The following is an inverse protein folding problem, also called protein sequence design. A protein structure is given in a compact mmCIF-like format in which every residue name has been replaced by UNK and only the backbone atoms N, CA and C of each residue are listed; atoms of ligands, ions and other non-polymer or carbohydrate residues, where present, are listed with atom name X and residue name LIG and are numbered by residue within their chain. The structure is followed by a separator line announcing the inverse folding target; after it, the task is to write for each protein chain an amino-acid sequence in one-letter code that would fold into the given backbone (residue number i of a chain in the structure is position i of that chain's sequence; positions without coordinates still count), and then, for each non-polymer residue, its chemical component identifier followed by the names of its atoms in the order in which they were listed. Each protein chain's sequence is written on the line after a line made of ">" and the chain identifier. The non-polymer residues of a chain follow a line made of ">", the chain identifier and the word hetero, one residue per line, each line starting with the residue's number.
data_IF_115877065489
#
_entry.id   IF_115877065489
#
_cell.length_a   1.000
_cell.length_b   1.000
_cell.length_c   1.000
_cell.angle_alpha   90.00
_cell.angle_beta   90.00
_cell.angle_gamma   90.00
#
_symmetry.space_group_name_H-M   'P 1'
#
loop_
_entity.id
_entity.type
_entity.pdbx_description
1 polymer ?
#
# COMPACT_ATOMS: atom_id res chain seq x y z
N UNK A 1 -5.68 -33.22 -23.50
CA UNK A 1 -5.65 -31.53 -23.25
C UNK A 1 -5.02 -30.83 -22.93
N UNK A 2 -3.95 -30.12 -23.77
CA UNK A 2 -2.70 -29.93 -23.41
C UNK A 2 -2.77 -28.35 -22.34
N UNK A 3 -2.49 -28.58 -21.09
CA UNK A 3 -2.40 -27.67 -20.42
C UNK A 3 -1.01 -26.74 -20.63
N UNK A 4 -0.90 -25.10 -20.82
CA UNK A 4 -0.07 -24.52 -21.80
C UNK A 4 1.17 -24.95 -20.84
N UNK A 5 2.29 -25.20 -21.02
CA UNK A 5 3.68 -25.06 -20.41
C UNK A 5 3.94 -23.72 -20.07
N UNK A 6 3.83 -23.07 -18.78
CA UNK A 6 4.35 -22.11 -18.29
C UNK A 6 5.39 -21.64 -18.01
N UNK A 7 6.31 -21.79 -18.13
CA UNK A 7 7.55 -21.92 -17.51
C UNK A 7 7.15 -20.32 -17.18
N UNK A 8 7.78 -20.07 -15.78
CA UNK A 8 7.87 -18.06 -15.45
C UNK A 8 8.61 -17.47 -16.80
N UNK A 9 8.67 -16.68 -17.21
CA UNK A 9 8.98 -15.47 -18.43
C UNK A 9 10.05 -15.15 -17.06
N UNK A 10 11.34 -15.06 -17.98
CA UNK A 10 12.65 -14.68 -17.10
C UNK A 10 12.59 -13.00 -16.88
N UNK A 11 12.27 -13.00 -15.40
CA UNK A 11 12.01 -11.57 -14.91
C UNK A 11 13.33 -11.28 -14.65
N UNK A 12 14.03 -10.82 -14.89
CA UNK A 12 15.18 -10.31 -14.16
C UNK A 12 15.02 -9.70 -12.55
N UNK A 13 15.76 -10.01 -11.38
CA UNK A 13 15.44 -9.79 -10.44
C UNK A 13 15.70 -8.45 -10.43
N UNK A 14 16.76 -7.29 -10.72
CA UNK A 14 16.83 -5.98 -11.35
C UNK A 14 15.64 -5.33 -11.80
N UNK A 15 15.03 -5.71 -12.64
CA UNK A 15 14.24 -5.28 -12.83
C UNK A 15 12.49 -5.06 -12.23
N UNK A 16 12.82 -6.31 -11.59
CA UNK A 16 11.49 -6.79 -10.25
C UNK A 16 12.23 -5.60 -9.45
N UNK A 17 12.92 -5.71 -9.00
CA UNK A 17 13.75 -4.59 -8.34
C UNK A 17 13.06 -3.23 -8.01
N UNK A 18 13.30 -2.32 -9.68
CA UNK A 18 13.14 -1.09 -9.35
C UNK A 18 11.37 -1.34 -9.70
N UNK A 19 11.27 -2.11 -10.53
CA UNK A 19 9.14 -2.08 -10.03
C UNK A 19 8.68 -2.26 -8.87
N UNK A 20 9.50 -2.65 -7.89
CA UNK A 20 8.42 -3.13 -6.40
C UNK A 20 8.92 -1.70 -5.66
N UNK A 21 10.47 -1.53 -5.69
CA UNK A 21 10.48 0.22 -5.36
C UNK A 21 9.88 0.96 -5.96
N UNK A 22 9.17 1.19 -6.93
CA UNK A 22 8.16 2.58 -7.22
C UNK A 22 7.24 1.90 -7.18
N UNK A 23 6.35 0.59 -6.75
CA UNK A 23 5.18 0.64 -6.12
C UNK A 23 5.40 0.89 -4.62
N UNK A 24 6.54 0.75 -3.72
CA UNK A 24 6.49 0.89 -2.66
C UNK A 24 6.70 2.51 -2.30
N UNK A 25 7.32 3.00 -3.66
CA UNK A 25 7.40 4.54 -3.48
C UNK A 25 5.90 5.43 -3.51
N UNK A 26 5.12 4.89 -4.05
CA UNK A 26 3.71 5.41 -5.00
C UNK A 26 2.41 5.32 -4.57
N UNK A 27 3.01 4.24 -3.52
CA UNK A 27 1.88 3.38 -3.10
C UNK A 27 0.83 4.64 -1.90
N UNK A 28 0.08 5.10 -2.82
CA UNK A 28 -0.45 6.41 -2.46
C UNK A 28 -2.09 6.12 -2.81
N UNK A 29 -3.09 6.21 -2.36
CA UNK A 29 -4.45 6.10 -2.38
C UNK A 29 -5.21 5.44 -1.62
N UNK A 30 -4.85 4.91 -0.87
CA UNK A 30 -5.31 3.73 -0.15
C UNK A 30 -5.14 2.41 -0.77
N UNK A 31 -5.93 0.73 -0.28
CA UNK A 31 -5.75 -0.51 -1.10
C UNK A 31 -5.77 -0.52 -2.39
N UNK A 32 -7.40 0.21 -2.86
CA UNK A 32 -7.92 0.13 -4.11
C UNK A 32 -6.61 0.75 -5.26
N UNK A 33 -6.23 2.14 -4.46
CA UNK A 33 -5.43 2.82 -5.52
C UNK A 33 -3.96 2.11 -5.73
N UNK A 34 -3.43 1.16 -4.63
CA UNK A 34 -2.21 0.15 -4.76
C UNK A 34 -2.52 -0.96 -5.69
N UNK A 35 -3.54 -1.40 -5.86
CA UNK A 35 -4.10 -2.60 -6.49
C UNK A 35 -4.00 -2.15 -7.99
N UNK A 36 -4.87 -1.03 -8.09
CA UNK A 36 -4.53 -0.44 -9.44
C UNK A 36 -3.29 -0.19 -10.21
N UNK A 37 -2.31 0.54 -9.10
CA UNK A 37 -1.16 0.49 -9.58
C UNK A 37 -0.15 -0.54 -9.91
N UNK A 38 -0.74 -1.83 -9.21
CA UNK A 38 0.27 -3.34 -9.19
C UNK A 38 -0.60 -3.59 -10.70
N UNK A 39 -1.88 -3.17 -10.72
CA UNK A 39 -2.58 -3.97 -11.85
C UNK A 39 -1.89 -2.99 -12.93
N UNK A 40 -1.37 -1.74 -13.45
CA UNK A 40 -1.18 -1.65 -14.09
C UNK A 40 0.26 -1.03 -14.52
N UNK A 41 1.09 -1.64 -13.85
CA UNK A 41 2.56 -2.03 -13.78
C UNK A 41 2.78 -2.83 -14.15
N UNK A 42 2.30 -4.13 -13.51
CA UNK A 42 2.39 -5.64 -13.57
C UNK A 42 1.68 -6.51 -14.85
N UNK A 43 0.68 -5.96 -15.32
CA UNK A 43 -0.34 -6.64 -15.94
C UNK A 43 -0.65 -5.79 -18.00
N UNK A 44 -0.23 -4.50 -17.75
CA UNK A 44 -0.38 -3.43 -18.48
C UNK A 44 1.10 -3.00 -19.38
N UNK A 45 1.96 -2.71 -18.42
CA UNK A 45 3.10 -2.06 -18.53
C UNK A 45 4.23 -2.97 -19.14
N UNK A 46 4.25 -3.77 -18.06
CA UNK A 46 5.21 -4.89 -17.79
C UNK A 46 4.78 -6.41 -18.80
N UNK A 47 3.31 -6.36 -18.27
CA UNK A 47 2.92 -8.02 -18.87
C UNK A 47 3.51 -9.32 -18.55
N UNK A 48 3.69 -9.40 -17.03
CA UNK A 48 4.72 -10.24 -16.42
C UNK A 48 3.42 -11.39 -15.94
N UNK A 49 2.76 -10.46 -15.87
CA UNK A 49 0.88 -11.54 -15.50
C UNK A 49 -0.03 -11.17 -16.60
N UNK A 50 -0.54 -12.17 -16.91
CA UNK A 50 -2.36 -11.81 -17.54
C UNK A 50 -3.52 -11.56 -16.58
N UNK A 51 -4.27 -11.05 -17.33
CA UNK A 51 -5.17 -10.13 -16.46
C UNK A 51 -6.05 -11.26 -15.44
N UNK A 52 -6.28 -12.72 -16.19
CA UNK A 52 -7.42 -13.59 -14.70
C UNK A 52 -6.49 -14.44 -14.08
N UNK A 53 -4.75 -14.31 -14.12
CA UNK A 53 -4.22 -14.63 -13.41
C UNK A 53 -4.02 -13.62 -12.38
N UNK A 54 -3.92 -12.23 -12.36
CA UNK A 54 -3.97 -11.26 -11.66
C UNK A 54 -5.18 -11.36 -10.80
N UNK A 55 -6.17 -11.55 -11.31
CA UNK A 55 -7.71 -11.42 -10.19
C UNK A 55 -7.62 -12.67 -9.46
N UNK A 56 -7.29 -13.41 -10.14
CA UNK A 56 -6.65 -15.12 -9.07
C UNK A 56 -5.90 -14.89 -8.35
N UNK A 57 -5.17 -14.00 -8.22
CA UNK A 57 -4.13 -13.51 -7.22
C UNK A 57 -4.80 -12.84 -6.47
N UNK A 58 -5.43 -11.38 -7.04
CA UNK A 58 -6.52 -10.82 -6.05
C UNK A 58 -7.07 -11.39 -4.69
N UNK A 59 -8.15 -12.36 -6.00
CA UNK A 59 -9.00 -13.13 -4.90
C UNK A 59 -8.78 -13.86 -3.82
N UNK A 60 -7.20 -14.38 -4.07
CA UNK A 60 -6.94 -15.27 -3.00
C UNK A 60 -6.38 -14.67 -1.67
N UNK A 61 -6.02 -13.09 -2.61
CA UNK A 61 -5.28 -11.70 -1.28
C UNK A 61 -6.71 -11.85 -0.29
N UNK A 62 -7.66 -11.22 -1.23
CA UNK A 62 -9.07 -10.87 -0.45
C UNK A 62 -9.98 -12.10 0.26
N UNK A 63 -9.38 -13.26 0.14
CA UNK A 63 -9.52 -14.80 1.66
C UNK A 63 -8.62 -14.80 2.67
N UNK A 64 -7.78 -14.28 2.22
CA UNK A 64 -6.68 -13.94 3.33
C UNK A 64 -6.37 -12.94 4.68
N UNK A 65 -6.75 -13.05 5.72
CA UNK A 65 -6.56 -11.94 6.72
C UNK A 65 -5.09 -11.00 6.69
N UNK A 66 -5.44 -10.06 6.18
CA UNK A 66 -4.19 -9.36 6.37
C UNK A 66 -4.24 -7.99 5.23
N UNK A 67 -3.03 -7.47 5.20
CA UNK A 67 -3.16 -6.03 4.08
C UNK A 67 -3.65 -6.67 2.57
N UNK A 68 -4.59 -6.14 1.99
CA UNK A 68 -4.63 -6.90 0.53
C UNK A 68 -3.33 -6.72 -0.43
N UNK A 69 -3.37 -5.09 -0.60
CA UNK A 69 -2.43 -4.89 -1.43
C UNK A 69 -1.40 -5.09 -0.89
N UNK A 70 -0.59 -5.15 0.52
CA UNK A 70 0.71 -5.93 0.46
C UNK A 70 0.69 -7.38 -0.03
N UNK A 71 -0.10 -7.92 1.21
CA UNK A 71 -0.06 -9.55 0.21
C UNK A 71 -0.20 -10.00 -1.12
N UNK A 72 -0.78 -9.49 -1.94
CA UNK A 72 -0.99 -9.24 -3.58
C UNK A 72 0.26 -8.89 -3.97
N UNK A 73 1.11 -7.78 -3.42
CA UNK A 73 2.77 -8.07 -3.44
C UNK A 73 3.46 -8.72 -3.72
N UNK A 74 3.30 -9.42 -2.14
CA UNK A 74 4.67 -10.88 -2.24
C UNK A 74 3.95 -11.60 -3.07
N UNK A 75 2.63 -11.63 -3.01
CA UNK A 75 2.15 -13.14 -4.25
C UNK A 75 2.63 -13.12 -5.54
N UNK A 76 2.38 -12.01 -6.01
CA UNK A 76 3.00 -11.79 -7.39
C UNK A 76 4.10 -11.63 -7.11
N UNK A 77 5.20 -11.14 -6.17
CA UNK A 77 6.55 -10.98 -6.13
C UNK A 77 7.07 -12.60 -5.89
N UNK A 78 6.56 -13.72 -5.23
CA UNK A 78 6.76 -14.73 -5.51
C UNK A 78 6.33 -15.75 -6.97
N UNK A 79 5.29 -15.30 -7.37
CA UNK A 79 5.18 -15.84 -8.93
C UNK A 79 6.26 -15.76 -9.90
N UNK A 80 6.70 -14.29 -9.85
CA UNK A 80 7.69 -13.95 -10.24
C UNK A 80 9.05 -14.67 -10.44
N UNK A 81 9.49 -14.49 -9.23
CA UNK A 81 11.06 -14.42 -8.97
C UNK A 81 10.84 -15.53 -7.65
N UNK A 82 10.16 -16.35 -7.13
CA UNK A 82 9.85 -17.25 -6.13
C UNK A 82 9.91 -16.82 -4.59
N UNK A 83 11.08 -17.34 -3.90
CA UNK A 83 10.99 -16.70 -2.41
C UNK A 83 11.51 -15.86 -2.20
N UNK A 84 12.74 -14.82 -3.12
CA UNK A 84 14.06 -14.35 -3.58
C UNK A 84 12.60 -12.93 -3.95
N UNK A 85 11.66 -13.34 -4.76
CA UNK A 85 10.76 -12.60 -5.33
C UNK A 85 9.45 -11.51 -4.36
N UNK A 86 9.60 -12.62 -3.42
CA UNK A 86 8.04 -12.36 -2.82
C UNK A 86 8.71 -11.79 -1.21
N UNK A 87 9.89 -11.70 -0.66
CA UNK A 87 10.36 -11.69 0.18
C UNK A 87 11.22 -9.92 -0.13
N UNK A 88 11.49 -9.79 -1.18
CA UNK A 88 12.16 -8.13 -2.09
C UNK A 88 10.40 -7.57 -2.58
N UNK A 89 9.64 -7.89 -2.82
CA UNK A 89 8.60 -7.04 -3.48
C UNK A 89 8.12 -6.84 -1.23
N UNK A 90 7.70 -7.76 -0.34
CA UNK A 90 7.37 -7.22 0.71
C UNK A 90 7.89 -6.16 1.32
N UNK A 91 9.84 -6.35 1.13
CA UNK A 91 10.35 -5.57 2.14
C UNK A 91 10.30 -4.41 0.96
N UNK A 92 10.18 -4.00 -0.09
CA UNK A 92 10.47 -3.01 -1.01
C UNK A 92 9.20 -2.03 -1.20
N UNK A 93 8.30 -2.96 -0.73
CA UNK A 93 6.88 -2.19 -0.17
C UNK A 93 6.63 -1.22 1.11
N UNK A 94 7.53 -1.87 1.63
CA UNK A 94 7.52 -0.85 3.15
C UNK A 94 8.79 0.12 3.09
N UNK A 95 9.85 -0.33 3.00
CA UNK A 95 11.18 0.04 2.88
C UNK A 95 10.81 1.67 2.84
N UNK A 96 10.77 2.23 1.77
CA UNK A 96 10.32 3.68 1.00
C UNK A 96 9.74 4.27 2.50
N UNK A 97 8.67 4.03 2.96
CA UNK A 97 8.02 4.70 4.01
C UNK A 97 8.81 4.92 5.06
N UNK A 98 9.57 3.37 5.34
CA UNK A 98 10.18 3.62 6.70
C UNK A 98 11.70 4.41 6.92
N UNK A 99 12.23 4.37 5.58
CA UNK A 99 13.25 5.41 5.50
C UNK A 99 12.89 6.91 5.46
N UNK A 100 11.65 6.98 4.87
CA UNK A 100 11.10 8.42 5.07
C UNK A 100 10.88 9.08 6.72
N UNK A 101 10.29 7.87 7.31
CA UNK A 101 10.23 8.64 8.38
C UNK A 101 10.83 8.56 9.54
N UNK A 102 12.23 7.55 9.64
CA UNK A 102 13.43 7.58 9.93
C UNK A 102 14.17 9.10 10.02
N UNK A 103 14.61 9.14 8.62
CA UNK A 103 14.77 10.44 8.37
C UNK A 103 14.39 11.77 8.74
N UNK A 104 13.38 11.89 8.34
CA UNK A 104 12.01 12.64 9.78
C UNK A 104 12.61 12.59 10.84
N UNK A 105 12.82 11.91 11.38
CA UNK A 105 13.00 11.45 12.88
C UNK A 105 14.20 11.80 13.42
N UNK A 106 15.18 11.43 12.09
CA UNK A 106 16.29 11.86 12.75
C UNK A 106 16.76 13.48 12.43
N UNK A 107 16.15 14.02 11.49
CA UNK A 107 16.14 15.47 11.35
C UNK A 107 14.78 16.39 12.74
N UNK A 108 14.37 15.41 13.16
CA UNK A 108 13.58 16.13 14.71
C UNK A 108 14.49 15.99 15.60
N UNK A 109 14.64 15.07 16.12
CA UNK A 109 15.83 15.02 17.15
C UNK A 109 16.87 15.84 17.07
N UNK A 110 17.71 15.97 15.68
CA UNK A 110 19.04 16.65 15.76
C UNK A 110 18.64 18.18 15.60
N UNK A 111 17.54 18.47 14.63
CA UNK A 111 17.30 20.27 14.13
C UNK A 111 16.02 20.82 14.74
N UNK A 112 15.06 19.99 15.76
CA UNK A 112 13.31 20.43 16.07
C UNK A 112 13.74 21.45 16.45
N UNK A 113 14.66 22.01 17.34
CA UNK A 113 14.66 23.32 18.30
C UNK A 113 14.85 24.63 17.60
N UNK A 114 15.27 24.57 16.02
CA UNK A 114 15.39 25.60 15.07
C UNK A 114 14.00 25.91 14.77
N UNK A 115 13.91 27.28 14.46
CA UNK A 115 12.72 27.77 14.07
C UNK A 115 12.08 27.59 12.81
N UNK A 116 13.01 27.64 11.66
CA UNK A 116 12.35 26.63 10.73
C UNK A 116 12.07 25.07 10.53
N UNK A 117 12.73 24.69 10.66
CA UNK A 117 12.54 23.09 11.14
C UNK A 117 11.21 22.99 12.02
N UNK A 118 10.99 23.42 13.10
CA UNK A 118 9.72 23.50 13.91
C UNK A 118 8.71 23.67 13.00
N UNK A 119 8.64 25.18 12.39
CA UNK A 119 7.89 25.69 11.21
C UNK A 119 7.02 24.30 9.93
N UNK A 120 8.31 23.95 9.56
CA UNK A 120 8.15 22.70 8.76
C UNK A 120 7.30 21.46 9.28
N UNK A 121 8.04 21.04 10.43
CA UNK A 121 6.88 20.03 11.23
C UNK A 121 6.02 20.34 11.66
N UNK A 122 5.39 21.75 11.92
CA UNK A 122 3.72 22.11 11.91
C UNK A 122 3.16 21.89 10.55
N UNK A 123 3.74 22.65 9.48
CA UNK A 123 3.00 22.53 8.23
C UNK A 123 3.01 21.18 7.91
N UNK A 124 3.52 20.25 7.96
CA UNK A 124 3.60 18.54 7.95
C UNK A 124 2.99 18.32 8.63
N UNK A 125 2.44 18.41 10.14
CA UNK A 125 0.85 17.77 10.92
C UNK A 125 0.03 18.65 10.25
N UNK A 126 -0.23 19.29 10.06
CA UNK A 126 -1.55 20.30 9.40
C UNK A 126 -1.50 19.14 8.26
N UNK A 127 -0.66 19.06 7.28
CA UNK A 127 -0.93 18.06 6.06
C UNK A 127 -1.26 16.82 6.16
N UNK A 128 -0.57 16.08 7.39
CA UNK A 128 -1.27 14.69 7.67
C UNK A 128 -2.89 15.06 8.17
N UNK A 129 -3.00 16.06 9.23
CA UNK A 129 -4.18 15.75 9.73
C UNK A 129 -5.36 15.92 8.82
N UNK A 130 -5.19 17.04 7.52
CA UNK A 130 -5.78 16.98 6.57
C UNK A 130 -6.30 15.23 5.79
N UNK A 131 -5.04 14.51 5.59
CA UNK A 131 -5.45 13.40 4.86
C UNK A 131 -5.59 12.31 5.50
N UNK A 132 -5.72 12.43 6.97
CA UNK A 132 -6.48 11.36 8.17
C UNK A 132 -8.09 11.75 7.92
N UNK A 133 -8.18 12.95 7.80
CA UNK A 133 -9.40 13.64 7.59
C UNK A 133 -10.67 13.04 6.59
N UNK A 134 -9.71 12.89 5.35
CA UNK A 134 -10.23 13.02 3.93
C UNK A 134 -10.07 11.11 4.26
N UNK A 135 -9.39 10.41 4.44
CA UNK A 135 -9.45 9.00 4.86
C UNK A 135 -10.53 8.76 5.43
N UNK A 136 -10.79 9.43 6.76
CA UNK A 136 -12.17 8.85 7.79
C UNK A 136 -13.28 9.29 6.74
N UNK A 137 -13.61 10.17 6.25
CA UNK A 137 -14.50 10.83 5.15
C UNK A 137 -14.79 9.77 4.27
N UNK A 138 -13.77 9.47 3.48
CA UNK A 138 -13.56 8.43 2.47
C UNK A 138 -13.88 6.91 2.82
N UNK A 139 -13.67 6.61 4.01
CA UNK A 139 -14.16 5.38 4.90
C UNK A 139 -15.28 5.69 5.21
N UNK A 140 -16.04 6.32 5.90
CA UNK A 140 -16.84 6.62 6.28
C UNK A 140 -18.37 6.84 5.56
N UNK A 141 -18.28 7.71 4.34
CA UNK A 141 -19.25 7.28 3.35
C UNK A 141 -19.08 6.46 2.52
N UNK A 142 -18.14 5.56 2.81
CA UNK A 142 -18.90 4.07 1.78
C UNK A 142 -19.50 3.31 2.74
N UNK A 143 -19.00 3.03 4.37
CA UNK A 143 -19.77 2.43 5.26
C UNK A 143 -20.96 2.74 6.02
N UNK A 144 -20.97 3.71 6.21
CA UNK A 144 -22.32 4.94 6.75
C UNK A 144 -22.85 5.19 5.98
N UNK A 145 -23.64 4.51 5.67
CA UNK A 145 -24.94 4.66 3.84
C UNK A 145 -26.04 5.45 5.15
N UNK A 146 -26.80 4.96 6.26
CA UNK A 146 -27.56 5.15 6.50
C UNK A 146 -27.67 6.20 7.82
N UNK A 147 -28.60 6.80 8.60
CA UNK A 147 -28.63 7.66 9.67
C UNK A 147 -28.71 6.87 11.14
N UNK A 148 -28.96 5.82 10.75
CA UNK A 148 -28.82 4.82 12.03
C UNK A 148 -27.16 4.60 12.16
N UNK A 149 -26.71 4.19 11.36
CA UNK A 149 -25.57 3.60 11.32
C UNK A 149 -24.03 4.74 11.89
N UNK A 150 -24.80 6.25 11.50
CA UNK A 150 -24.00 7.12 12.32
C UNK A 150 -24.08 7.63 13.26
N UNK A 151 -25.38 7.46 13.92
CA UNK A 151 -25.85 7.56 15.13
C UNK A 151 -24.90 6.29 15.91
N UNK A 152 -25.18 5.23 15.36
CA UNK A 152 -24.46 4.17 16.32
C UNK A 152 -22.94 4.57 16.07
N UNK A 153 -22.13 5.45 15.27
CA UNK A 153 -20.78 5.24 15.28
C UNK A 153 -20.74 6.31 15.66
N UNK A 154 -21.41 7.75 15.76
CA UNK A 154 -21.16 8.76 16.85
C UNK A 154 -21.16 8.13 18.70
N UNK A 155 -22.43 6.96 18.69
CA UNK A 155 -22.35 6.63 20.41
C UNK A 155 -21.26 5.35 20.56
N UNK A 156 -20.83 5.17 19.63
CA UNK A 156 -19.25 4.13 20.03
C UNK A 156 -18.07 4.76 20.10
N UNK A 157 -18.41 5.94 19.35
CA UNK A 157 -16.68 7.36 19.50
C UNK A 157 -16.82 7.35 20.63
N UNK A 158 -18.01 7.85 21.43
CA UNK A 158 -18.12 8.52 22.41
C UNK A 158 -18.25 7.28 23.40
N UNK A 159 -18.62 5.88 23.65
CA UNK A 159 -18.80 5.50 24.34
C UNK A 159 -16.98 4.79 24.61
N UNK A 160 -15.91 4.96 23.76
CA UNK A 160 -14.67 4.87 23.54
C UNK A 160 -14.13 5.95 24.75
N UNK A 161 -14.23 7.13 24.65
CA UNK A 161 -13.80 7.87 25.58
C UNK A 161 -14.75 8.61 26.60
N UNK A 162 -15.78 7.72 27.12
CA UNK A 162 -16.15 8.28 28.13
C UNK A 162 -15.86 7.30 29.23
#
# INVERSE_FOLDING_TARGET
>A
MNAPDHRGSGVSLREATGIWFKIGLLSFGGPAGQIALMHRLVVDEKRWLDEPRFLHALNYCMLLPGPEAQQLAIYIGWLMNRTAGGLMAGALFVLPGFLAIMGLSIIYTLFGSLGPVAALFFGLKAAVLVVVVQAVIRVGSRALKNSVKKGLAAAAFIGIYA
#
